data_IF_656339479102
#
_entry.id   IF_656339479102
#
_cell.length_a   1.000
_cell.length_b   1.000
_cell.length_c   1.000
_cell.angle_alpha   90.00
_cell.angle_beta   90.00
_cell.angle_gamma   90.00
#
_symmetry.space_group_name_H-M   'P 1'
#
loop_
_entity.id
_entity.type
_entity.pdbx_description
1 polymer ?
#
# COMPACT_ATOMS: atom_id res chain seq x y z
N UNK A 1 2.10 13.37 29.58
CA UNK A 1 0.68 12.84 30.01
C UNK A 1 -0.67 13.92 29.96
N UNK A 2 -1.45 13.59 29.13
CA UNK A 2 -2.76 14.24 29.05
C UNK A 2 -3.54 13.48 29.83
N UNK A 3 -4.20 14.56 30.85
CA UNK A 3 -5.60 14.04 31.44
C UNK A 3 -6.68 13.91 30.64
N UNK A 4 -6.98 12.25 30.94
CA UNK A 4 -8.43 12.19 30.03
C UNK A 4 -9.35 12.39 31.13
N UNK A 5 -10.30 13.24 30.45
CA UNK A 5 -11.48 13.27 31.74
C UNK A 5 -12.57 11.98 31.92
N UNK A 6 -12.36 11.77 33.63
CA UNK A 6 -13.29 10.72 34.00
C UNK A 6 -14.88 10.46 33.76
N UNK A 7 -15.55 11.34 33.35
CA UNK A 7 -16.87 10.96 32.76
C UNK A 7 -16.22 10.32 31.69
N UNK A 8 -15.92 10.04 30.77
CA UNK A 8 -15.69 9.00 29.99
C UNK A 8 -16.02 7.31 30.07
N UNK A 9 -15.61 7.61 30.91
CA UNK A 9 -15.30 5.99 32.05
C UNK A 9 -16.70 5.38 32.40
N UNK A 10 -17.60 6.51 32.83
CA UNK A 10 -18.91 5.36 33.00
C UNK A 10 -20.00 5.65 31.56
N UNK A 11 -19.67 5.97 30.63
CA UNK A 11 -20.83 5.55 29.71
C UNK A 11 -19.94 4.30 29.27
N UNK A 12 -18.75 3.87 29.22
CA UNK A 12 -17.94 2.80 28.78
C UNK A 12 -18.41 1.71 29.85
N UNK A 13 -18.54 1.52 30.91
CA UNK A 13 -19.18 0.49 32.05
C UNK A 13 -20.67 0.02 31.84
N UNK A 14 -21.56 1.30 31.36
CA UNK A 14 -22.55 1.02 31.14
C UNK A 14 -23.20 -0.16 29.28
N UNK A 15 -22.15 0.43 28.55
CA UNK A 15 -22.38 -0.40 27.35
C UNK A 15 -21.94 -1.64 27.01
N UNK A 16 -20.65 -2.02 28.09
CA UNK A 16 -20.44 -3.71 28.54
C UNK A 16 -21.23 -4.11 29.06
N UNK A 17 -22.11 -4.03 30.19
CA UNK A 17 -23.10 -4.52 31.05
C UNK A 17 -24.18 -4.80 30.08
N UNK A 18 -24.36 -4.45 28.85
CA UNK A 18 -25.42 -4.63 28.15
C UNK A 18 -25.31 -5.71 26.86
N UNK A 19 -23.95 -6.14 26.80
CA UNK A 19 -23.54 -7.63 26.03
C UNK A 19 -23.67 -8.90 27.12
N UNK A 20 -25.09 -9.77 26.29
CA UNK A 20 -24.90 -11.01 27.38
C UNK A 20 -23.75 -11.98 26.72
N UNK A 21 -23.37 -12.47 27.19
CA UNK A 21 -21.92 -13.41 27.09
C UNK A 21 -20.81 -13.48 27.45
N UNK A 22 -20.15 -12.20 27.63
CA UNK A 22 -19.02 -11.66 28.31
C UNK A 22 -18.48 -11.93 29.67
N UNK A 23 -17.90 -13.52 29.91
CA UNK A 23 -17.42 -13.30 31.40
C UNK A 23 -16.72 -12.38 32.08
N UNK A 24 -17.35 -11.55 32.98
CA UNK A 24 -16.38 -10.35 34.23
C UNK A 24 -14.94 -10.86 34.61
N UNK A 25 -14.62 -11.89 34.95
CA UNK A 25 -13.34 -12.57 35.25
C UNK A 25 -12.23 -12.22 33.91
N UNK A 26 -12.38 -12.68 32.82
CA UNK A 26 -11.62 -12.45 31.30
C UNK A 26 -11.36 -10.72 31.29
N UNK A 27 -12.48 -9.77 31.25
CA UNK A 27 -12.42 -7.98 31.47
C UNK A 27 -10.96 -7.78 32.60
N UNK A 28 -11.49 -8.43 33.56
CA UNK A 28 -10.52 -7.83 34.59
C UNK A 28 -9.24 -8.25 34.59
N UNK A 29 -9.13 -9.32 33.80
CA UNK A 29 -7.41 -10.16 34.05
C UNK A 29 -6.80 -9.41 32.82
N UNK A 30 -7.59 -8.88 31.84
CA UNK A 30 -6.84 -7.94 30.70
C UNK A 30 -6.49 -7.06 30.84
N UNK A 31 -7.39 -6.50 31.73
CA UNK A 31 -7.00 -4.88 32.07
C UNK A 31 -5.65 -4.79 33.53
N UNK A 32 -5.76 -5.72 34.38
CA UNK A 32 -4.61 -6.13 35.17
C UNK A 32 -3.53 -5.91 34.27
N UNK A 33 -3.37 -6.58 33.43
CA UNK A 33 -2.07 -7.34 32.86
C UNK A 33 -1.74 -6.26 32.18
N UNK A 34 -2.15 -5.32 31.04
CA UNK A 34 -2.40 -4.26 30.50
C UNK A 34 -1.27 -2.88 31.38
N UNK A 35 -1.89 -2.69 33.01
CA UNK A 35 -1.52 -1.87 34.04
C UNK A 35 0.21 -2.71 34.20
N UNK A 36 0.10 -3.84 34.50
CA UNK A 36 1.66 -4.37 35.20
C UNK A 36 2.38 -4.65 33.59
N UNK A 37 1.85 -3.77 32.75
CA UNK A 37 3.27 -4.32 31.73
C UNK A 37 3.26 -2.92 31.17
N UNK A 38 2.47 -2.19 31.68
CA UNK A 38 3.40 -0.34 31.53
C UNK A 38 4.28 -0.20 32.66
N UNK A 39 4.90 -0.96 33.38
CA UNK A 39 5.23 0.03 34.96
C UNK A 39 6.88 -1.02 35.11
N UNK A 40 7.45 -1.52 34.25
CA UNK A 40 8.85 -2.19 34.80
C UNK A 40 9.50 -2.07 33.26
N UNK A 41 10.82 -1.42 33.48
CA UNK A 41 11.87 -1.31 32.84
C UNK A 41 12.45 -3.01 32.67
N UNK A 42 12.38 -3.40 31.39
CA UNK A 42 13.36 -4.94 31.62
C UNK A 42 14.26 -4.54 30.79
N UNK A 43 15.68 -5.53 30.71
CA UNK A 43 16.82 -5.55 30.41
C UNK A 43 16.18 -6.32 28.74
N UNK A 44 16.89 -5.67 27.35
CA UNK A 44 16.74 -5.92 26.18
C UNK A 44 16.97 -7.20 25.65
N UNK A 45 17.14 -8.27 26.27
CA UNK A 45 18.17 -9.04 25.53
C UNK A 45 16.82 -10.47 25.54
N UNK A 46 15.90 -10.02 25.54
CA UNK A 46 14.90 -11.64 24.98
C UNK A 46 13.77 -10.77 24.44
N UNK A 47 14.36 -10.15 23.31
CA UNK A 47 12.56 -9.82 22.36
C UNK A 47 11.98 -11.12 21.92
N UNK A 48 11.24 -11.57 21.29
CA UNK A 48 10.52 -11.96 19.86
C UNK A 48 9.77 -11.51 19.27
N UNK A 49 10.76 -11.37 18.25
CA UNK A 49 10.56 -10.91 16.94
C UNK A 49 9.30 -11.32 16.08
N UNK A 50 7.96 -10.13 16.02
CA UNK A 50 6.95 -10.53 15.18
C UNK A 50 6.71 -9.72 13.76
N UNK A 51 6.33 -10.30 13.26
CA UNK A 51 5.99 -9.88 11.73
C UNK A 51 4.46 -9.65 11.57
N UNK A 52 3.79 -8.74 11.05
CA UNK A 52 2.67 -8.83 10.14
C UNK A 52 2.82 -7.97 9.27
N UNK A 53 1.72 -8.53 8.16
CA UNK A 53 2.20 -8.55 6.34
C UNK A 53 0.46 -7.18 6.83
N UNK A 54 0.49 -6.19 6.20
CA UNK A 54 -0.37 -4.99 5.62
C UNK A 54 -0.32 -4.92 4.39
N UNK A 55 -1.54 -4.98 3.49
CA UNK A 55 -1.79 -4.65 2.08
C UNK A 55 -2.03 -3.44 1.95
N UNK A 56 -1.56 -3.18 1.15
CA UNK A 56 -2.00 -1.47 0.83
C UNK A 56 -2.90 -1.13 -0.70
N UNK A 57 -3.98 -0.60 -0.66
CA UNK A 57 -4.92 -0.77 -2.30
C UNK A 57 -5.34 0.93 -2.08
N UNK A 58 -4.43 2.05 -3.04
CA UNK A 58 -4.38 2.96 -2.96
C UNK A 58 -4.91 4.04 -4.45
N UNK A 59 -5.81 4.80 -4.43
CA UNK A 59 -6.06 5.57 -5.76
C UNK A 59 -6.27 7.12 -5.15
N UNK A 60 -4.35 7.93 -5.84
CA UNK A 60 -5.10 9.65 -5.93
C UNK A 60 -5.47 9.91 -7.22
N UNK A 61 -6.01 11.14 -6.86
CA UNK A 61 -6.44 12.06 -7.97
C UNK A 61 -5.70 13.35 -8.98
N UNK A 62 -5.43 12.95 -9.96
CA UNK A 62 -4.79 13.72 -10.97
C UNK A 62 -5.25 14.94 -11.01
N UNK A 63 -4.55 16.18 -10.51
CA UNK A 63 -4.94 17.39 -10.26
C UNK A 63 -4.99 17.65 -11.52
N UNK A 64 -4.55 17.47 -12.60
CA UNK A 64 -4.46 18.56 -14.00
C UNK A 64 -6.18 17.83 -14.91
N UNK A 65 -6.72 16.73 -14.70
CA UNK A 65 -7.41 15.88 -15.35
C UNK A 65 -8.42 15.26 -14.68
N UNK A 66 -8.60 14.91 -13.21
CA UNK A 66 -9.66 14.22 -12.43
C UNK A 66 -8.87 12.91 -12.47
N UNK A 67 -8.21 12.63 -13.68
CA UNK A 67 -7.86 11.01 -13.35
C UNK A 67 -8.00 9.92 -12.62
N UNK A 68 -8.14 8.89 -12.09
CA UNK A 68 -7.92 8.02 -10.84
C UNK A 68 -6.15 7.74 -11.36
N UNK A 69 -5.26 7.91 -10.57
CA UNK A 69 -3.45 7.23 -10.35
C UNK A 69 -3.41 6.64 -9.56
N UNK A 70 -3.45 5.08 -9.50
CA UNK A 70 -3.42 4.02 -8.62
C UNK A 70 -1.92 4.30 -7.82
N UNK A 71 -2.01 3.69 -6.94
CA UNK A 71 -0.58 4.18 -5.83
C UNK A 71 -0.09 2.28 -5.69
N UNK A 72 0.84 2.09 -6.38
CA UNK A 72 1.26 0.47 -6.27
C UNK A 72 2.63 0.05 -5.90
N UNK A 73 2.85 1.27 -4.77
CA UNK A 73 4.28 0.92 -3.93
C UNK A 73 4.50 2.91 -2.77
N UNK A 74 5.09 2.87 -2.43
CA UNK A 74 5.51 4.33 -1.72
C UNK A 74 6.67 4.58 -3.37
N UNK A 75 5.97 5.96 -3.68
CA UNK A 75 6.90 6.40 -4.15
C UNK A 75 6.64 8.19 -3.93
N UNK A 76 7.65 8.65 -4.14
CA UNK A 76 7.49 10.17 -4.48
C UNK A 76 6.31 10.97 -5.44
N UNK A 77 6.67 10.27 -6.55
CA UNK A 77 6.04 10.63 -8.03
C UNK A 77 5.34 9.37 -8.87
N UNK A 78 4.15 9.77 -9.93
CA UNK A 78 3.49 8.77 -10.68
C UNK A 78 3.14 9.47 -11.59
N UNK A 79 3.40 8.79 -12.81
CA UNK A 79 2.85 9.35 -13.96
C UNK A 79 1.24 9.21 -14.03
N UNK A 80 -0.10 9.95 -14.40
CA UNK A 80 -0.97 9.75 -14.82
C UNK A 80 -1.08 9.02 -15.88
N UNK A 81 -1.79 8.05 -16.17
CA UNK A 81 -2.06 7.21 -17.35
C UNK A 81 -3.23 7.54 -17.71
N UNK A 82 -3.73 8.75 -17.63
CA UNK A 82 -5.06 9.43 -18.41
C UNK A 82 -4.43 10.75 -19.13
N UNK A 83 -3.58 11.87 -18.59
CA UNK A 83 -2.73 12.92 -19.23
C UNK A 83 -1.18 12.65 -19.21
N UNK A 84 -0.67 11.85 -18.65
CA UNK A 84 0.79 11.49 -18.46
C UNK A 84 1.24 13.00 -17.32
N UNK A 85 0.53 13.81 -16.69
CA UNK A 85 1.21 14.96 -15.85
C UNK A 85 1.41 13.50 -14.52
N UNK A 86 2.36 14.06 -13.86
CA UNK A 86 3.25 13.50 -12.65
C UNK A 86 2.18 14.29 -11.81
N UNK A 87 1.81 13.06 -10.37
CA UNK A 87 1.10 12.99 -9.72
C UNK A 87 2.08 13.06 -8.02
N UNK A 88 2.16 14.24 -7.37
CA UNK A 88 3.13 13.97 -6.12
C UNK A 88 2.44 13.45 -4.92
N UNK A 89 2.85 12.52 -4.38
CA UNK A 89 2.20 12.39 -2.92
C UNK A 89 3.44 12.96 -1.89
N UNK A 90 2.86 13.46 -1.11
CA UNK A 90 3.97 14.04 -0.19
C UNK A 90 4.20 12.91 0.79
N UNK A 91 5.43 13.30 1.50
CA UNK A 91 6.07 12.45 2.49
C UNK A 91 5.50 12.26 3.70
N UNK A 92 4.89 13.59 4.34
CA UNK A 92 3.85 13.56 5.05
C UNK A 92 2.59 12.28 5.16
N UNK A 93 1.91 12.99 3.96
CA UNK A 93 1.34 12.07 3.24
C UNK A 93 1.18 10.44 3.39
N UNK A 94 2.63 9.94 2.98
CA UNK A 94 2.71 8.70 3.32
C UNK A 94 3.30 8.10 4.68
N UNK A 95 3.82 9.43 5.30
CA UNK A 95 3.69 8.79 6.90
C UNK A 95 2.81 8.26 7.72
N UNK A 96 1.77 9.45 6.93
CA UNK A 96 0.34 8.99 8.18
C UNK A 96 -0.77 7.46 6.84
N UNK A 97 -0.27 7.28 6.05
CA UNK A 97 -0.74 6.11 5.51
C UNK A 97 -0.03 4.96 6.26
N UNK A 98 1.25 4.72 6.31
CA UNK A 98 2.10 4.18 6.48
C UNK A 98 2.62 3.66 8.39
N UNK A 99 2.06 4.56 8.91
CA UNK A 99 1.99 4.92 10.38
C UNK A 99 0.56 4.07 10.61
N UNK A 100 -0.23 4.35 10.34
CA UNK A 100 -1.90 3.75 10.48
C UNK A 100 -1.82 2.54 11.12
N UNK A 101 -1.78 1.42 10.17
CA UNK A 101 -1.69 0.07 10.81
C UNK A 101 -0.64 -0.06 12.37
N UNK A 102 0.10 0.21 12.39
CA UNK A 102 1.15 0.37 13.55
C UNK A 102 -0.08 1.05 14.75
N UNK A 103 -0.37 2.38 14.84
CA UNK A 103 -1.66 3.53 15.90
C UNK A 103 -3.12 2.13 15.35
N UNK A 104 -3.49 1.51 15.04
CA UNK A 104 -4.55 1.08 15.01
C UNK A 104 -4.27 -0.47 15.31
N UNK A 105 -2.97 -1.00 15.24
CA UNK A 105 -2.37 -2.38 16.03
C UNK A 105 -2.70 -1.94 17.70
N UNK A 106 -2.27 -0.64 18.14
CA UNK A 106 -2.44 -1.01 19.87
C UNK A 106 -3.73 -0.61 20.02
N UNK A 107 -4.93 -0.38 18.73
CA UNK A 107 -6.16 -0.57 19.23
C UNK A 107 -6.98 -2.02 19.17
N UNK A 108 -6.30 -3.27 20.36
CA UNK A 108 -7.22 -4.69 20.50
C UNK A 108 -7.01 -5.55 19.24
N UNK A 109 -5.86 -6.91 19.39
CA UNK A 109 -5.76 -7.40 18.84
C UNK A 109 -7.06 -8.31 18.17
N UNK A 110 -8.33 -8.39 18.73
CA UNK A 110 -9.77 -9.08 18.98
C UNK A 110 -10.41 -8.11 17.69
N UNK A 111 -10.11 -6.90 17.11
CA UNK A 111 -10.80 -6.10 15.87
C UNK A 111 -10.30 -6.24 14.73
N UNK A 112 -9.11 -7.08 15.01
CA UNK A 112 -8.08 -7.27 13.24
C UNK A 112 -8.44 -7.71 12.35
N UNK A 113 -8.56 -9.63 13.19
CA UNK A 113 -9.08 -10.43 12.26
C UNK A 113 -9.92 -10.77 11.39
N UNK A 114 -11.17 -9.68 11.04
CA UNK A 114 -12.33 -9.57 10.29
C UNK A 114 -12.61 -8.75 10.23
N UNK A 115 -12.05 -7.34 10.30
CA UNK A 115 -12.42 -6.29 9.44
C UNK A 115 -11.51 -6.10 8.70
N UNK A 116 -12.18 -5.74 6.93
CA UNK A 116 -11.35 -4.84 5.94
C UNK A 116 -11.41 -3.32 6.47
N UNK A 117 -10.95 -2.84 6.81
CA UNK A 117 -10.37 -1.07 7.48
C UNK A 117 -10.77 -0.73 6.37
N UNK A 118 -11.84 -0.11 5.69
CA UNK A 118 -12.21 0.99 5.03
C UNK A 118 -11.85 2.11 5.97
N UNK A 119 -10.39 3.31 5.88
CA UNK A 119 -10.25 3.90 6.45
C UNK A 119 -10.77 5.34 5.95
N UNK A 120 -11.21 6.56 6.33
CA UNK A 120 -11.83 7.42 5.86
C UNK A 120 -10.07 8.64 6.49
N UNK A 121 -9.75 8.91 5.06
CA UNK A 121 -8.45 9.87 5.75
C UNK A 121 -8.81 10.78 5.96
N UNK A 122 -8.13 11.77 7.04
CA UNK A 122 -8.12 12.91 7.28
C UNK A 122 -8.44 14.06 6.09
N UNK A 123 -9.10 15.20 6.29
CA UNK A 123 -9.10 16.02 5.28
C UNK A 123 -8.00 16.96 4.28
N UNK A 124 -7.17 16.68 5.23
CA UNK A 124 -6.17 17.15 4.11
C UNK A 124 -5.66 15.69 3.54
N UNK A 125 -5.43 14.39 3.70
CA UNK A 125 -5.05 13.59 2.71
C UNK A 125 -6.04 13.20 1.56
N UNK A 126 -7.18 13.74 2.15
CA UNK A 126 -8.41 13.43 0.98
C UNK A 126 -7.80 14.35 -0.19
N UNK A 127 -7.42 15.40 -0.10
CA UNK A 127 -6.86 16.31 -1.03
C UNK A 127 -6.27 15.80 -2.01
N UNK A 128 -5.11 14.74 -1.62
CA UNK A 128 -4.65 14.13 -2.40
C UNK A 128 -4.99 13.23 -2.92
N UNK A 129 -5.25 11.92 -1.76
CA UNK A 129 -5.87 10.36 -2.09
C UNK A 129 -7.40 10.78 -2.33
N UNK A 130 -7.68 9.66 -3.40
CA UNK A 130 -9.26 9.51 -3.66
C UNK A 130 -9.47 8.50 -2.70
N UNK A 131 -8.58 7.06 -2.51
CA UNK A 131 -9.70 6.25 -1.88
C UNK A 131 -8.10 5.11 -1.66
N UNK A 132 -8.38 5.05 -0.24
CA UNK A 132 -6.68 4.53 0.44
C UNK A 132 -7.69 3.14 1.37
N UNK A 133 -7.28 2.31 1.23
CA UNK A 133 -7.71 0.60 1.93
C UNK A 133 -6.17 0.18 2.76
N UNK A 134 -6.38 -0.33 3.51
CA UNK A 134 -5.37 -1.22 3.96
C UNK A 134 -5.91 -2.72 4.73
N UNK A 135 -5.35 -3.83 5.00
CA UNK A 135 -5.82 -4.60 5.60
C UNK A 135 -4.76 -5.14 6.02
N UNK A 136 -5.00 -6.20 7.55
CA UNK A 136 -3.84 -7.30 7.75
C UNK A 136 -4.31 -8.47 6.55
N UNK A 137 -3.06 -8.67 5.39
CA UNK A 137 -3.63 -9.62 4.32
C UNK A 137 -1.90 -10.12 4.26
N UNK A 138 -1.94 -11.65 3.95
CA UNK A 138 -0.50 -11.93 3.41
C UNK A 138 -0.37 -11.44 1.96
N UNK A 139 0.69 -11.39 1.24
CA UNK A 139 1.00 -10.74 0.05
C UNK A 139 0.55 -11.90 -0.78
N UNK A 140 -0.25 -11.39 -1.70
CA UNK A 140 -0.63 -12.17 -2.64
C UNK A 140 0.16 -12.20 -4.09
N UNK A 141 0.02 -13.25 -4.45
CA UNK A 141 1.06 -13.46 -6.01
C UNK A 141 0.14 -12.68 -7.04
N UNK A 142 0.87 -11.70 -7.61
CA UNK A 142 0.54 -10.62 -8.92
C UNK A 142 -0.17 -11.67 -10.02
N UNK A 143 0.34 -12.77 -10.43
CA UNK A 143 -0.24 -13.64 -11.37
C UNK A 143 -1.45 -14.07 -11.41
N UNK A 144 -1.84 -14.80 -10.54
CA UNK A 144 -2.78 -15.92 -9.79
C UNK A 144 -3.31 -15.61 -8.81
N UNK A 145 -2.96 -14.45 -8.18
CA UNK A 145 -4.05 -13.65 -6.78
C UNK A 145 -3.60 -14.86 -5.44
N UNK A 146 -3.34 -15.95 -5.30
CA UNK A 146 -2.51 -16.98 -4.81
C UNK A 146 -2.05 -16.59 -3.53
N UNK A 147 -2.53 -16.65 -2.02
CA UNK A 147 -1.91 -16.16 -1.22
C UNK A 147 -0.13 -16.65 -1.40
N UNK A 148 0.68 -15.98 -0.88
CA UNK A 148 2.18 -16.19 -1.10
C UNK A 148 2.45 -16.97 0.51
N UNK A 149 2.87 -17.96 0.78
CA UNK A 149 2.83 -18.71 1.99
C UNK A 149 3.45 -17.38 3.12
N UNK A 150 3.14 -17.35 3.86
CA UNK A 150 3.64 -16.30 5.17
C UNK A 150 4.66 -16.56 5.59
N UNK A 151 5.42 -17.98 5.85
CA UNK A 151 6.85 -18.64 6.61
C UNK A 151 7.56 -18.34 5.16
N UNK A 152 7.13 -18.25 3.85
CA UNK A 152 8.14 -17.99 2.86
C UNK A 152 8.50 -16.09 2.70
N UNK A 153 7.56 -15.66 3.04
CA UNK A 153 8.02 -14.10 3.23
C UNK A 153 8.27 -13.69 4.50
N UNK A 154 7.89 -14.32 5.60
CA UNK A 154 8.45 -14.03 6.94
C UNK A 154 10.28 -14.44 7.18
N UNK A 155 10.73 -14.94 6.25
CA UNK A 155 12.15 -15.63 6.45
C UNK A 155 12.99 -15.09 5.34
N UNK A 156 12.14 -13.85 4.90
CA UNK A 156 13.30 -12.75 4.11
C UNK A 156 13.53 -11.54 4.93
N UNK A 157 15.28 -11.50 4.78
CA UNK A 157 15.66 -10.67 5.92
C UNK A 157 15.05 -9.47 5.80
N UNK A 158 15.23 -8.34 6.25
CA UNK A 158 14.87 -7.08 6.05
C UNK A 158 15.65 -6.51 5.55
N UNK A 159 15.74 -5.08 4.87
CA UNK A 159 16.60 -4.55 3.73
C UNK A 159 16.92 -5.70 2.44
N UNK A 160 16.76 -6.72 1.99
CA UNK A 160 16.90 -7.65 0.75
C UNK A 160 15.99 -7.05 -0.18
N UNK A 161 16.11 -7.49 -1.52
CA UNK A 161 16.15 -7.54 -2.57
C UNK A 161 15.73 -9.32 -2.74
N UNK A 162 14.51 -9.60 -3.04
CA UNK A 162 14.54 -10.89 -2.73
C UNK A 162 13.50 -11.63 -3.80
N UNK A 163 13.42 -12.71 -4.47
CA UNK A 163 12.29 -13.74 -5.59
C UNK A 163 11.38 -14.40 -4.73
N UNK A 164 10.66 -14.01 -4.90
CA UNK A 164 9.07 -15.17 -4.09
C UNK A 164 8.90 -16.25 -5.76
N UNK A 165 9.19 -17.16 -5.39
CA UNK A 165 8.21 -18.03 -6.27
C UNK A 165 6.60 -18.20 -5.77
N UNK A 166 5.86 -18.37 -6.89
CA UNK A 166 4.52 -18.86 -6.58
C UNK A 166 4.12 -19.92 -6.90
N UNK A 167 3.80 -20.90 -5.18
CA UNK A 167 3.90 -21.97 -5.04
C UNK A 167 3.13 -22.51 -6.45
N UNK A 168 1.25 -21.63 -6.49
CA UNK A 168 0.59 -22.18 -7.40
C UNK A 168 1.26 -22.27 -9.18
N UNK A 169 1.28 -20.78 -9.47
CA UNK A 169 1.63 -20.74 -10.59
C UNK A 169 3.32 -20.69 -11.27
N UNK A 170 4.15 -20.68 -10.16
CA UNK A 170 5.70 -20.68 -10.44
C UNK A 170 6.14 -19.40 -10.71
N UNK A 171 5.05 -18.00 -11.06
CA UNK A 171 5.55 -17.09 -11.25
C UNK A 171 6.13 -16.44 -10.17
N UNK A 172 7.35 -15.65 -10.49
CA UNK A 172 8.10 -14.86 -9.42
C UNK A 172 7.64 -13.71 -9.11
N UNK A 173 7.14 -13.52 -7.38
CA UNK A 173 6.97 -12.50 -7.11
C UNK A 173 8.30 -11.37 -6.22
N UNK A 174 8.34 -10.17 -5.90
CA UNK A 174 9.62 -9.84 -5.75
C UNK A 174 9.21 -8.66 -4.17
N UNK A 175 10.52 -8.86 -3.57
CA UNK A 175 10.34 -8.21 -2.29
C UNK A 175 11.47 -7.32 -2.17
N UNK A 176 11.02 -6.35 -1.85
CA UNK A 176 12.09 -5.29 -2.06
C UNK A 176 12.34 -4.65 -0.42
N UNK A 177 13.85 -3.85 -0.15
CA UNK A 177 13.81 -3.09 1.09
C UNK A 177 13.05 -1.84 0.52
N UNK A 178 12.46 -1.56 2.06
CA UNK A 178 11.83 0.00 1.65
C UNK A 178 12.91 0.86 1.74
N UNK A 179 12.34 2.14 0.62
CA UNK A 179 13.40 3.18 0.64
C UNK A 179 13.84 3.81 1.82
N UNK A 180 15.07 4.35 1.73
CA UNK A 180 15.50 5.26 2.68
C UNK A 180 14.41 6.29 3.37
N UNK A 181 14.04 6.92 2.55
CA UNK A 181 12.93 7.82 2.80
C UNK A 181 11.52 7.20 3.84
N UNK A 182 11.14 6.11 3.55
CA UNK A 182 10.27 4.90 3.86
C UNK A 182 10.87 4.70 5.41
N UNK A 183 11.88 4.12 5.47
CA UNK A 183 12.51 3.92 6.54
C UNK A 183 12.87 4.78 7.42
N UNK A 184 12.96 5.87 7.22
CA UNK A 184 13.00 7.28 8.08
C UNK A 184 11.50 7.61 8.47
N UNK A 185 10.73 7.62 8.04
CA UNK A 185 9.16 7.54 8.52
C UNK A 185 8.90 7.04 9.48
N UNK A 186 8.87 5.38 9.21
CA UNK A 186 8.28 4.11 9.97
C UNK A 186 9.57 3.20 10.15
N UNK A 187 10.35 3.00 10.87
CA UNK A 187 11.14 1.74 10.90
C UNK A 187 11.17 0.87 11.00
N UNK A 188 9.76 0.11 11.26
CA UNK A 188 9.05 -1.19 11.94
C UNK A 188 9.26 -1.91 10.11
N UNK A 189 8.98 -1.03 9.03
CA UNK A 189 8.59 -1.36 7.36
C UNK A 189 9.82 -2.16 7.50
N UNK A 190 10.00 -3.52 7.07
CA UNK A 190 11.75 -4.44 6.84
C UNK A 190 11.61 -4.16 5.23
N UNK A 191 10.32 -4.87 4.77
CA UNK A 191 9.99 -5.71 3.28
C UNK A 191 8.88 -4.75 2.98
N UNK A 192 8.74 -4.41 1.03
CA UNK A 192 7.94 -4.11 0.72
C UNK A 192 7.48 -5.34 0.01
N UNK A 193 6.79 -6.40 -0.73
CA UNK A 193 6.00 -7.16 -1.45
C UNK A 193 5.33 -6.50 -2.24
N UNK A 194 5.91 -7.02 -3.74
CA UNK A 194 5.00 -6.35 -4.98
C UNK A 194 4.75 -5.11 -4.97
N UNK A 195 5.25 -4.20 -4.19
CA UNK A 195 5.38 -2.52 -4.21
C UNK A 195 6.59 -2.33 -5.59
N UNK A 196 6.14 -0.85 -6.15
CA UNK A 196 6.84 -0.12 -7.07
C UNK A 196 7.84 0.90 -6.00
N UNK A 197 8.86 1.27 -6.35
CA UNK A 197 9.77 2.27 -5.05
C UNK A 197 10.45 2.83 -6.10
N UNK A 198 10.91 4.24 -6.07
CA UNK A 198 11.73 5.21 -6.60
C UNK A 198 13.06 4.82 -6.33
N UNK A 199 13.41 3.60 -5.91
CA UNK A 199 15.49 3.20 -6.18
C UNK A 199 15.87 2.26 -7.00
N UNK A 200 14.66 1.28 -6.63
CA UNK A 200 15.46 -0.35 -7.22
C UNK A 200 13.89 -0.89 -7.20
N UNK A 201 13.92 -2.01 -8.99
CA UNK A 201 13.19 -3.00 -9.59
C UNK A 201 12.23 -2.93 -9.55
N UNK A 202 11.78 -1.90 -10.77
CA UNK A 202 9.90 -2.33 -11.40
C UNK A 202 9.16 -4.14 -10.62
N UNK A 203 8.65 -3.46 -9.53
CA UNK A 203 7.55 -4.84 -9.36
C UNK A 203 7.52 -5.46 -11.10
N UNK A 204 7.47 -7.23 -11.32
CA UNK A 204 7.34 -7.24 -12.55
C UNK A 204 6.26 -6.93 -13.21
N UNK A 205 6.05 -6.29 -14.32
CA UNK A 205 4.88 -5.95 -14.67
C UNK A 205 4.41 -6.95 -15.04
N UNK A 206 3.01 -7.46 -14.72
CA UNK A 206 2.37 -8.60 -14.71
C UNK A 206 1.77 -8.25 -16.65
N UNK A 207 2.46 -9.21 -17.02
CA UNK A 207 2.79 -8.83 -18.76
C UNK A 207 2.65 -7.76 -19.29
N UNK A 208 3.14 -5.93 -18.98
CA UNK A 208 3.45 -5.22 -20.24
C UNK A 208 3.58 -6.01 -21.43
N UNK A 209 2.61 -5.52 -22.46
CA UNK A 209 2.93 -6.33 -23.73
C UNK A 209 4.42 -5.83 -23.86
N UNK A 210 5.68 -6.38 -23.67
CA UNK A 210 6.74 -6.30 -23.69
C UNK A 210 7.42 -5.62 -25.67
N UNK A 211 6.16 -5.89 -26.42
CA UNK A 211 6.22 -5.52 -27.48
C UNK A 211 5.08 -4.91 -27.88
N UNK A 212 4.71 -3.53 -27.49
CA UNK A 212 3.59 -2.39 -28.27
C UNK A 212 4.28 -2.24 -29.78
N UNK A 213 4.36 -2.76 -30.71
CA UNK A 213 4.68 -2.45 -31.95
C UNK A 213 3.92 -0.93 -32.32
N UNK A 214 4.78 -0.34 -33.36
CA UNK A 214 4.41 0.74 -33.32
C UNK A 214 3.45 0.81 -34.20
N UNK A 215 2.22 1.58 -33.56
CA UNK A 215 1.29 1.73 -34.62
C UNK A 215 1.08 2.64 -35.37
N UNK A 216 0.49 2.64 -36.92
CA UNK A 216 0.70 3.59 -37.70
C UNK A 216 -0.65 4.31 -37.69
N UNK A 217 -0.54 5.28 -37.61
CA UNK A 217 -2.37 5.93 -37.47
C UNK A 217 -2.17 7.31 -38.72
N UNK A 218 -3.08 7.58 -39.24
CA UNK A 218 -3.00 8.31 -40.28
C UNK A 218 -3.70 9.73 -40.04
N UNK A 219 -2.80 10.95 -39.90
CA UNK A 219 -3.50 11.83 -39.96
C UNK A 219 -4.96 12.26 -40.35
N UNK A 220 -5.37 12.93 -39.83
CA UNK A 220 -6.94 13.27 -40.36
C UNK A 220 -6.60 14.12 -41.23
N UNK A 221 -5.89 15.40 -40.91
CA UNK A 221 -5.88 16.56 -42.32
C UNK A 221 -5.45 16.40 -43.06
N UNK A 222 -4.21 15.53 -43.32
CA UNK A 222 -3.75 15.18 -44.70
C UNK A 222 -3.25 14.16 -44.72
N UNK A 223 -3.90 12.96 -44.07
CA UNK A 223 -4.05 11.66 -44.89
C UNK A 223 -2.17 10.76 -44.30
N UNK A 224 -1.27 11.47 -43.78
CA UNK A 224 0.08 11.35 -43.75
C UNK A 224 0.02 10.41 -42.74
N UNK A 225 1.12 9.23 -42.84
CA UNK A 225 1.46 8.29 -41.55
C UNK A 225 2.21 8.54 -40.82
N UNK A 226 1.45 8.63 -39.63
CA UNK A 226 2.04 9.14 -38.14
C UNK A 226 2.52 7.87 -37.51
N UNK A 227 4.31 7.70 -36.93
CA UNK A 227 4.37 6.60 -36.30
C UNK A 227 4.25 7.07 -34.59
N UNK A 228 3.14 6.24 -33.85
CA UNK A 228 2.83 6.72 -32.78
C UNK A 228 3.58 5.20 -31.89
N UNK A 229 4.32 5.76 -30.86
CA UNK A 229 5.05 5.31 -29.77
C UNK A 229 4.71 4.96 -28.37
N UNK A 230 5.00 4.90 -27.32
CA UNK A 230 4.61 4.42 -25.88
C UNK A 230 5.37 6.45 -25.43
N UNK A 231 5.87 6.77 -25.74
CA UNK A 231 6.80 7.99 -25.25
C UNK A 231 5.94 9.35 -25.45
N UNK A 232 4.98 9.10 -26.56
CA UNK A 232 4.79 9.86 -27.05
C UNK A 232 3.29 10.52 -26.07
N UNK A 233 2.82 12.03 -25.79
CA UNK A 233 1.65 12.24 -25.91
C UNK A 233 0.51 11.88 -26.20
N UNK A 234 -0.40 12.49 -25.52
CA UNK A 234 -2.02 12.14 -26.44
C UNK A 234 -2.44 13.10 -27.67
N UNK A 235 -1.58 14.24 -27.70
CA UNK A 235 -1.42 15.32 -28.56
C UNK A 235 -0.08 15.42 -29.49
N UNK A 236 -0.43 15.48 -30.46
CA UNK A 236 0.81 14.70 -31.36
C UNK A 236 0.74 15.95 -32.35
N UNK A 237 1.77 16.60 -32.33
CA UNK A 237 1.97 17.26 -33.99
C UNK A 237 2.36 16.56 -35.22
N UNK A 238 1.39 16.75 -36.49
CA UNK A 238 1.59 15.90 -37.42
C UNK A 238 3.01 16.51 -38.19
N UNK A 239 3.91 15.85 -38.47
CA UNK A 239 5.32 16.52 -39.14
C UNK A 239 5.35 16.97 -40.66
N UNK A 240 4.46 16.72 -41.20
CA UNK A 240 4.16 16.47 -42.78
C UNK A 240 3.17 17.72 -42.85
N UNK A 241 2.42 18.24 -42.11
CA UNK A 241 1.18 19.35 -42.10
C UNK A 241 1.08 20.21 -41.30
N UNK A 242 1.82 19.69 -39.73
CA UNK A 242 2.05 20.25 -38.79
C UNK A 242 0.62 20.88 -37.68
N UNK A 243 -0.45 20.08 -38.50
CA UNK A 243 -1.81 19.74 -37.16
C UNK A 243 -1.69 18.82 -36.11
N UNK A 244 -2.49 19.58 -35.23
CA UNK A 244 -2.35 19.10 -33.98
C UNK A 244 -3.16 17.93 -33.95
N UNK A 245 -3.07 16.67 -33.79
CA UNK A 245 -3.55 15.61 -33.53
C UNK A 245 -4.20 14.98 -32.37
N UNK A 246 -4.80 14.55 -32.11
CA UNK A 246 -5.27 14.21 -30.66
C UNK A 246 -5.98 12.71 -30.81
N UNK A 247 -4.94 11.43 -30.05
CA UNK A 247 -5.17 10.21 -30.18
C UNK A 247 -6.31 10.10 -29.73
N UNK A 248 -7.32 9.25 -30.70
CA UNK A 248 -8.43 8.63 -29.78
C UNK A 248 -8.27 7.99 -28.95
N UNK A 249 -9.40 7.65 -27.90
CA UNK A 249 -9.19 6.71 -26.66
C UNK A 249 -8.55 4.82 -27.04
N UNK A 250 -9.03 4.43 -27.88
CA UNK A 250 -8.89 2.76 -28.00
C UNK A 250 -7.41 2.85 -28.55
N UNK A 251 -6.98 4.22 -29.17
CA UNK A 251 -5.68 3.53 -29.83
C UNK A 251 -4.77 4.03 -28.61
N UNK A 252 -4.71 5.07 -27.52
CA UNK A 252 -4.53 5.48 -26.75
C UNK A 252 -3.71 4.76 -25.21
N UNK A 253 -5.18 4.00 -24.93
CA UNK A 253 -5.39 2.25 -24.45
C UNK A 253 -4.37 1.27 -24.78
N UNK A 254 -4.31 1.28 -26.26
CA UNK A 254 -3.27 0.19 -26.53
C UNK A 254 -1.69 0.29 -26.36
N UNK A 255 -1.53 1.97 -26.51
CA UNK A 255 -0.33 2.04 -26.29
C UNK A 255 -0.01 2.17 -24.46
N UNK A 256 -1.14 2.40 -23.68
CA UNK A 256 -0.77 3.28 -22.81
C UNK A 256 -2.30 1.82 -21.82
N UNK A 257 -1.75 1.17 -21.33
CA UNK A 257 -2.88 -0.18 -21.16
C UNK A 257 -3.40 0.68 -19.55
N UNK A 258 -4.60 1.08 -19.09
CA UNK A 258 -4.55 1.55 -17.69
C UNK A 258 -4.35 0.59 -16.80
N UNK A 259 -3.06 1.36 -16.04
CA UNK A 259 -2.91 0.65 -14.80
C UNK A 259 -4.17 -0.34 -14.11
N UNK A 260 -3.63 -1.17 -13.73
CA UNK A 260 -5.04 -1.19 -12.65
C UNK A 260 -4.60 -0.98 -10.99
N UNK A 261 -5.44 -1.04 -10.47
CA UNK A 261 -5.13 -0.58 -8.85
C UNK A 261 -4.77 -1.99 -8.42
N UNK A 262 -3.75 -2.07 -7.33
CA UNK A 262 -3.11 -3.37 -7.64
C UNK A 262 -2.95 -3.12 -5.52
N UNK A 263 -2.56 -4.88 -4.94
CA UNK A 263 -2.45 -4.40 -3.42
C UNK A 263 -1.12 -4.60 -3.53
N UNK A 264 -0.64 -3.94 -2.55
CA UNK A 264 1.16 -4.39 -2.08
C UNK A 264 1.05 -4.48 -1.25
N UNK A 265 1.95 -5.01 -0.50
CA UNK A 265 2.32 -5.39 0.88
C UNK A 265 3.41 -5.17 1.40
N UNK A 266 3.55 -4.23 3.20
CA UNK A 266 4.18 -4.30 3.59
C UNK A 266 4.32 -5.07 4.76
N UNK A 267 5.50 -5.69 5.21
CA UNK A 267 6.55 -6.51 6.27
C UNK A 267 6.86 -5.52 7.10
N UNK A 268 5.51 -5.05 8.73
CA UNK A 268 6.25 -4.50 9.71
C UNK A 268 6.75 -5.38 10.77
N UNK A 269 8.04 -5.53 11.33
CA UNK A 269 8.89 -6.27 11.59
C UNK A 269 8.96 -5.64 13.23
N UNK A 270 8.23 -5.67 14.22
CA UNK A 270 7.99 -5.68 15.27
C UNK A 270 8.95 -6.65 16.28
N UNK A 271 9.44 -5.96 17.54
CA UNK A 271 10.04 -6.66 18.81
C UNK A 271 9.42 -6.45 19.73
N UNK A 272 8.13 -7.63 19.66
CA UNK A 272 7.39 -7.89 21.17
C UNK A 272 8.44 -8.03 22.68
N UNK A 273 7.62 -7.62 23.24
CA UNK A 273 8.73 -7.91 24.85
C UNK A 273 8.44 -9.51 24.75
N UNK A 274 9.33 -10.08 25.27
CA UNK A 274 8.54 -11.71 25.77
C UNK A 274 7.38 -12.29 26.28
N UNK A 275 6.56 -12.53 25.71
CA UNK A 275 5.38 -13.60 26.62
C UNK A 275 5.91 -13.91 28.06
N UNK A 276 5.79 -13.45 29.14
CA UNK A 276 5.99 -13.83 30.07
C UNK A 276 4.96 -15.32 30.26
N UNK A 277 5.30 -16.49 30.02
CA UNK A 277 4.52 -17.84 30.70
C UNK A 277 4.34 -17.59 31.83
N UNK A 278 2.44 -17.92 32.20
CA UNK A 278 2.60 -17.82 33.72
C UNK A 278 2.37 -19.35 34.07
#
# INVERSE_FOLDING_TARGET
FVDIPRNRIASYKTFLDTLPGINADIISFGNRLARALLAYEIPQNHLVSASINVGFSMIANCKCCGGSVPLTGPRESYSCPTCSNIVTISRENWRTILRRPLEQHEMTHENMVNNNAIFFLTSEVQSELRECEWNLVAPRCLHCDQGLEEQAVGKIPAGTNERIPCPLCGKENVALPPPRWVKDLVPAIGILVNAQTDTQGEAPPLTEPDDIKPIIFSCPQCAANLSITRDRERTLTCTYCNASVYLPDGLWFKLHPPKTRRIWTARYDYRLPPATGT
#
